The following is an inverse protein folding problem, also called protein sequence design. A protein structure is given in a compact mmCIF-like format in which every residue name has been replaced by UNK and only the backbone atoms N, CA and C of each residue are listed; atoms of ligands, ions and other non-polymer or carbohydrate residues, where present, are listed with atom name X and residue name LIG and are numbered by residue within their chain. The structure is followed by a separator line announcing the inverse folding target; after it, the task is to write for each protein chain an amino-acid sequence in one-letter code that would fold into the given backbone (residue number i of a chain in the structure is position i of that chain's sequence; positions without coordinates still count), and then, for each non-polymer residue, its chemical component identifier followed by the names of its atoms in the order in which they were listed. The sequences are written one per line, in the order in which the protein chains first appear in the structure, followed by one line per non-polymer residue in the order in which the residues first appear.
data_IF_968250558038
#
_entry.id   IF_968250558038
#
_cell.length_a   1.000
_cell.length_b   1.000
_cell.length_c   1.000
_cell.angle_alpha   90.00
_cell.angle_beta   90.00
_cell.angle_gamma   90.00
#
_symmetry.space_group_name_H-M   'P 1'
#
loop_
_entity.id
_entity.type
_entity.pdbx_description
1 polymer ?
#
# COMPACT_ATOMS: atom_id res chain seq x y z
N UNK A 1 22.36 21.16 3.30
CA UNK A 1 21.42 21.63 3.46
C UNK A 1 20.14 21.20 3.26
N UNK A 2 20.14 20.68 1.81
CA UNK A 2 18.85 19.86 1.61
C UNK A 2 18.28 18.82 2.40
N UNK A 3 19.06 18.19 2.83
CA UNK A 3 18.49 17.04 3.29
C UNK A 3 18.19 17.03 4.79
N UNK A 4 18.29 18.22 5.28
CA UNK A 4 17.58 18.74 6.48
C UNK A 4 15.88 19.33 6.55
N UNK A 5 15.60 19.11 5.33
CA UNK A 5 14.71 19.21 4.52
C UNK A 5 13.48 17.98 4.71
N UNK A 6 14.70 17.12 4.21
CA UNK A 6 13.88 15.30 4.19
C UNK A 6 13.39 15.12 5.44
N UNK A 7 11.73 14.55 5.16
CA UNK A 7 11.39 13.68 6.77
C UNK A 7 11.31 12.61 6.67
N UNK A 8 12.09 12.13 7.89
CA UNK A 8 12.04 10.82 7.90
C UNK A 8 10.52 9.92 7.74
N UNK A 9 10.34 8.73 6.86
CA UNK A 9 9.76 7.86 6.65
C UNK A 9 8.96 7.45 8.09
N UNK A 10 7.68 7.67 8.88
CA UNK A 10 7.12 7.34 9.72
C UNK A 10 6.15 5.48 9.75
N UNK A 11 6.82 4.92 10.62
CA UNK A 11 5.93 3.64 10.37
C UNK A 11 3.98 3.62 10.41
N UNK A 12 3.39 3.29 9.59
CA UNK A 12 1.75 3.90 9.86
C UNK A 12 1.41 3.80 11.17
N UNK A 13 1.90 3.06 12.22
CA UNK A 13 1.65 2.33 13.14
C UNK A 13 1.82 3.44 14.63
N UNK A 14 3.23 4.39 13.53
CA UNK A 14 3.71 5.44 15.26
C UNK A 14 3.04 6.76 14.48
N UNK A 15 2.60 6.66 13.36
CA UNK A 15 1.99 8.60 13.17
C UNK A 15 1.09 8.63 13.72
N UNK A 16 0.86 10.18 13.82
CA UNK A 16 0.14 10.84 14.78
C UNK A 16 -1.55 10.86 13.98
N UNK A 17 -1.19 11.60 12.96
CA UNK A 17 -2.27 11.25 12.04
C UNK A 17 -2.09 10.55 10.82
N UNK A 18 -2.63 9.09 10.59
CA UNK A 18 -2.70 8.15 9.79
C UNK A 18 -3.29 8.79 8.25
N UNK A 19 -2.34 8.30 7.45
CA UNK A 19 -2.80 8.60 5.90
C UNK A 19 -4.34 8.43 5.81
N UNK A 20 -5.43 8.64 4.98
CA UNK A 20 -6.59 8.04 4.33
C UNK A 20 -6.75 8.09 2.76
N UNK A 21 -7.73 7.33 2.93
CA UNK A 21 -7.76 6.60 1.42
C UNK A 21 -9.56 6.88 0.97
N UNK A 22 -10.10 7.85 -0.13
CA UNK A 22 -10.98 8.12 -0.52
C UNK A 22 -12.08 8.81 0.65
N UNK A 23 -11.19 9.70 1.50
CA UNK A 23 -12.35 10.17 2.10
C UNK A 23 -12.48 9.55 3.90
N UNK A 24 -11.68 8.40 3.65
CA UNK A 24 -11.82 7.00 4.65
C UNK A 24 -10.62 6.98 5.26
N UNK A 25 -10.85 5.99 5.99
CA UNK A 25 -9.46 5.73 6.65
C UNK A 25 -8.76 4.02 5.12
N UNK A 26 -7.76 3.87 6.22
CA UNK A 26 -7.16 2.64 5.66
C UNK A 26 -8.07 1.00 4.98
N UNK A 27 -8.95 1.14 5.59
CA UNK A 27 -9.81 -0.08 4.72
C UNK A 27 -10.65 0.94 4.08
N UNK A 28 -10.49 1.88 3.47
CA UNK A 28 -10.85 2.16 2.13
C UNK A 28 -9.96 1.69 0.76
N UNK A 29 -9.02 1.78 1.61
CA UNK A 29 -7.63 1.27 0.62
C UNK A 29 -8.13 -0.23 0.04
N UNK A 30 -8.01 -1.31 1.13
CA UNK A 30 -8.61 -2.53 1.26
C UNK A 30 -9.62 -2.60 0.27
N UNK A 31 -10.56 -2.17 0.54
CA UNK A 31 -12.06 -2.45 -0.32
C UNK A 31 -11.46 -1.80 -1.79
N UNK A 32 -10.77 -0.64 -2.07
CA UNK A 32 -10.26 -0.51 -3.27
C UNK A 32 -9.38 -1.61 -4.18
N UNK A 33 -8.41 -1.68 -3.35
CA UNK A 33 -7.44 -2.96 -3.73
C UNK A 33 -8.80 -4.14 -3.91
N UNK A 34 -9.43 -5.01 -3.54
CA UNK A 34 -10.29 -5.69 -3.82
C UNK A 34 -11.50 -5.45 -4.57
N UNK A 35 -11.38 -4.55 -5.45
CA UNK A 35 -12.25 -3.99 -6.29
C UNK A 35 -11.62 -3.65 -7.64
N UNK A 36 -10.22 -4.24 -7.70
CA UNK A 36 -9.36 -3.73 -8.71
C UNK A 36 -8.34 -4.99 -9.14
N UNK A 37 -7.97 -5.56 -7.86
CA UNK A 37 -7.40 -6.29 -8.14
C UNK A 37 -7.53 -7.89 -9.19
N UNK A 38 -6.93 -7.89 -9.89
CA UNK A 38 -7.27 -9.43 -10.61
C UNK A 38 -6.12 -10.91 -10.46
N UNK A 39 -7.14 -11.48 -10.70
CA UNK A 39 -6.63 -13.01 -10.26
C UNK A 39 -5.95 -13.08 -11.23
N UNK A 40 -4.62 -13.57 -11.22
CA UNK A 40 -4.02 -14.02 -12.71
C UNK A 40 -4.17 -15.15 -13.02
N UNK A 41 -4.28 -15.53 -14.40
CA UNK A 41 -5.29 -16.63 -15.20
C UNK A 41 -4.86 -17.62 -14.65
N UNK A 42 -2.86 -17.67 -14.60
CA UNK A 42 -2.48 -19.38 -14.27
C UNK A 42 -2.90 -19.62 -13.48
N UNK A 43 -2.82 -18.81 -12.03
CA UNK A 43 -2.81 -19.16 -10.86
C UNK A 43 -4.43 -19.79 -10.25
N UNK A 44 -5.50 -18.79 -11.41
CA UNK A 44 -6.71 -18.80 -10.91
C UNK A 44 -7.15 -20.69 -11.59
N UNK A 45 -6.61 -20.86 -12.78
CA UNK A 45 -6.67 -22.59 -13.26
C UNK A 45 -5.98 -23.36 -12.04
N UNK A 46 -4.86 -23.19 -11.67
CA UNK A 46 -3.95 -23.65 -10.79
C UNK A 46 -4.57 -23.96 -9.29
N UNK A 47 -5.63 -22.95 -9.25
CA UNK A 47 -6.43 -22.87 -7.87
C UNK A 47 -5.44 -22.34 -6.96
N UNK A 48 -4.19 -21.74 -7.44
CA UNK A 48 -3.30 -21.13 -5.97
C UNK A 48 -4.50 -20.09 -5.55
N UNK A 49 -3.73 -19.83 -4.07
CA UNK A 49 -4.69 -19.04 -3.43
C UNK A 49 -2.96 -18.44 -2.31
N UNK A 50 -3.23 -17.67 -1.95
CA UNK A 50 -2.80 -16.74 -0.99
C UNK A 50 -2.55 -15.30 -0.52
N UNK A 51 -1.36 -14.86 0.38
CA UNK A 51 -1.83 -13.53 0.39
C UNK A 51 -0.41 -12.96 0.07
N UNK A 52 0.25 -11.72 -0.57
CA UNK A 52 1.20 -11.43 -0.85
C UNK A 52 1.46 -9.61 -0.31
N UNK A 53 1.91 -9.99 0.90
CA UNK A 53 2.09 -8.56 1.71
C UNK A 53 3.45 -8.27 1.55
N UNK A 54 2.92 -6.74 0.72
CA UNK A 54 4.01 -5.55 0.42
C UNK A 54 4.05 -4.79 1.31
N UNK A 55 5.34 -3.78 1.18
CA UNK A 55 5.50 -2.36 2.23
C UNK A 55 5.11 -1.36 0.86
N UNK A 56 4.94 -0.12 1.13
CA UNK A 56 4.89 1.61 0.22
C UNK A 56 4.97 2.28 1.22
N UNK A 57 5.30 3.45 0.64
CA UNK A 57 5.48 4.90 1.37
C UNK A 57 4.83 5.95 0.87
N UNK A 58 3.45 6.40 1.82
CA UNK A 58 2.79 7.36 1.08
C UNK A 58 2.91 8.84 1.37
N UNK A 59 3.34 9.24 0.15
CA UNK A 59 4.56 9.79 0.33
C UNK A 59 3.53 11.62 0.93
N UNK A 60 4.48 12.86 1.01
CA UNK A 60 3.81 13.72 1.44
C UNK A 60 2.86 14.50 0.55
N UNK A 61 3.12 13.89 -0.90
CA UNK A 61 1.78 14.39 -1.77
C UNK A 61 0.73 13.43 -2.14
N UNK A 62 0.81 12.22 -0.86
CA UNK A 62 -0.08 11.32 -1.45
C UNK A 62 -0.26 10.19 -1.95
N UNK A 63 0.79 10.11 -2.87
CA UNK A 63 1.53 9.12 -3.68
C UNK A 63 1.87 7.34 -3.03
N UNK A 64 2.38 6.59 -3.65
CA UNK A 64 2.17 5.49 -3.10
C UNK A 64 3.92 5.15 -3.89
N UNK A 65 4.84 5.03 -3.19
CA UNK A 65 6.30 5.15 -3.75
C UNK A 65 6.54 3.84 -2.94
N UNK A 66 7.82 3.33 -3.35
CA UNK A 66 8.84 2.20 -3.00
C UNK A 66 8.56 1.15 -2.22
N UNK A 67 7.28 0.82 -3.53
CA UNK A 67 6.46 -0.75 -3.18
C UNK A 67 8.02 -2.03 -3.34
N UNK A 68 7.65 -2.31 -2.49
CA UNK A 68 8.48 -3.83 -2.26
C UNK A 68 7.53 -4.78 -1.23
N UNK A 69 7.79 -5.84 -2.00
CA UNK A 69 7.17 -7.29 -1.75
C UNK A 69 7.74 -7.68 -0.80
N UNK A 70 7.22 -7.65 0.65
CA UNK A 70 7.81 -8.74 2.03
C UNK A 70 7.65 -9.77 2.15
N UNK A 71 6.36 -10.61 1.17
CA UNK A 71 6.53 -11.89 1.09
C UNK A 71 5.40 -12.22 0.25
N UNK A 72 6.37 -12.91 -0.45
CA UNK A 72 5.82 -13.39 -1.92
C UNK A 72 4.99 -14.91 -1.73
N UNK A 73 3.93 -14.83 -2.78
CA UNK A 73 3.72 -16.03 -3.02
C UNK A 73 4.10 -16.95 -4.16
N UNK A 74 4.16 -15.97 -5.20
CA UNK A 74 4.69 -16.65 -6.68
C UNK A 74 4.38 -15.01 -7.50
N UNK A 75 5.76 -15.23 -8.73
CA UNK A 75 5.66 -13.79 -9.57
C UNK A 75 4.50 -13.44 -10.07
N UNK A 76 3.41 -14.51 -10.23
CA UNK A 76 2.60 -13.90 -11.16
C UNK A 76 1.80 -13.03 -9.97
N UNK A 77 1.40 -13.36 -8.71
CA UNK A 77 0.62 -12.69 -7.85
C UNK A 77 1.31 -11.79 -7.49
N UNK A 78 2.74 -11.94 -7.35
CA UNK A 78 3.85 -10.24 -6.82
C UNK A 78 3.42 -9.60 -7.36
N UNK A 79 3.57 -9.67 -9.20
CA UNK A 79 3.28 -8.93 -9.78
C UNK A 79 2.06 -7.92 -10.08
N UNK A 80 0.83 -8.68 -9.64
CA UNK A 80 -0.53 -8.45 -9.64
C UNK A 80 -0.67 -7.00 -8.71
N UNK A 81 -0.26 -7.73 -7.54
CA UNK A 81 -0.02 -6.89 -6.62
C UNK A 81 0.76 -6.08 -6.35
N UNK A 82 2.02 -5.66 -6.77
CA UNK A 82 2.46 -4.39 -6.88
C UNK A 82 1.96 -3.47 -7.90
N UNK A 83 1.26 -4.16 -8.83
CA UNK A 83 0.57 -3.56 -9.93
C UNK A 83 -0.67 -2.58 -9.27
N UNK A 84 -1.35 -3.25 -8.46
CA UNK A 84 -2.73 -2.68 -8.36
C UNK A 84 -2.48 -1.56 -7.28
N UNK A 85 -1.56 -2.20 -6.48
CA UNK A 85 -1.23 -0.95 -5.43
C UNK A 85 -0.31 0.18 -5.82
N UNK A 86 0.18 -0.25 -6.92
CA UNK A 86 1.35 1.04 -7.37
C UNK A 86 0.10 2.04 -8.32
N UNK A 87 -1.02 1.85 -8.73
CA UNK A 87 -1.91 2.60 -9.56
C UNK A 87 -2.88 3.08 -8.50
N UNK A 88 -2.79 3.39 -7.03
CA UNK A 88 -3.24 3.65 -6.03
C UNK A 88 -3.80 4.98 -6.51
N UNK A 89 -5.12 5.80 -6.35
CA UNK A 89 -5.00 7.13 -6.58
C UNK A 89 -4.70 7.78 -5.36
N UNK A 90 -4.99 8.74 -4.93
CA UNK A 90 -4.15 9.85 -4.09
C UNK A 90 -4.64 9.20 -2.98
N UNK A 91 -3.94 9.55 -1.84
CA UNK A 91 -4.00 9.26 -0.35
C UNK A 91 -4.08 10.58 0.17
N UNK A 92 -5.15 11.24 1.14
CA UNK A 92 -4.60 12.09 2.54
C UNK A 92 -3.49 11.69 2.67
N UNK A 93 -2.60 12.66 2.68
CA UNK A 93 -0.94 12.77 3.63
C UNK A 93 -0.97 12.19 5.15
N UNK A 94 -0.48 11.50 5.83
CA UNK A 94 -0.28 11.42 7.18
C UNK A 94 0.30 12.59 8.06
N UNK A 95 0.61 12.95 8.97
CA UNK A 95 0.76 14.45 9.53
C UNK A 95 1.44 13.57 11.03
N UNK A 96 2.86 14.23 11.34
CA UNK A 96 3.33 14.03 12.97
C UNK A 96 2.25 14.96 14.03
N UNK A 97 3.18 14.96 14.91
CA UNK A 97 2.66 15.07 15.72
C UNK A 97 2.03 16.78 16.08
N UNK A 98 3.34 17.37 15.15
CA UNK A 98 3.03 18.84 15.25
C UNK A 98 2.23 19.00 14.34
N UNK A 99 1.42 18.15 13.08
CA UNK A 99 0.44 18.66 12.32
C UNK A 99 1.28 18.63 10.99
N UNK A 100 2.47 18.73 11.16
CA UNK A 100 3.30 18.55 9.78
C UNK A 100 3.21 17.41 8.62
N UNK A 101 2.68 17.41 7.49
CA UNK A 101 3.02 16.38 6.79
C UNK A 101 4.01 15.72 6.31
N UNK A 102 4.01 14.46 6.55
CA UNK A 102 4.83 13.67 6.58
C UNK A 102 5.21 12.44 5.50
N UNK A 103 5.91 11.55 5.27
CA UNK A 103 5.71 10.64 4.08
C UNK A 103 5.18 9.22 5.40
N UNK A 104 4.26 8.63 5.07
CA UNK A 104 4.15 6.98 6.23
C UNK A 104 4.22 5.67 5.52
N UNK A 105 4.91 4.87 5.83
CA UNK A 105 5.06 3.64 5.39
C UNK A 105 4.19 2.70 5.83
N UNK A 106 3.73 1.51 4.96
CA UNK A 106 2.06 1.11 5.21
C UNK A 106 2.54 -0.32 4.48
N UNK A 107 2.56 -0.85 5.20
CA UNK A 107 2.47 -2.66 5.47
C UNK A 107 1.00 -3.15 5.07
N UNK A 108 0.69 -3.67 3.96
CA UNK A 108 -0.45 -4.19 3.00
C UNK A 108 -0.41 -5.51 2.65
N UNK A 109 -1.18 -6.65 3.27
CA UNK A 109 -1.65 -7.63 2.35
C UNK A 109 -2.65 -7.83 1.23
N UNK A 110 -2.16 -8.12 0.18
CA UNK A 110 -3.07 -7.83 -0.90
C UNK A 110 -3.84 -9.72 -1.37
N UNK A 111 -5.20 -10.18 -0.99
CA UNK A 111 -5.14 -11.58 -0.83
C UNK A 111 -5.71 -11.93 -1.65
N UNK A 112 -5.34 -12.89 -2.41
CA UNK A 112 -5.82 -13.85 -3.83
C UNK A 112 -6.74 -15.04 -2.87
N UNK A 113 -8.18 -15.39 -2.90
CA UNK A 113 -8.98 -15.87 -2.10
C UNK A 113 -9.80 -16.55 -3.60
N UNK A 114 -10.26 -18.11 -3.54
CA UNK A 114 -11.03 -18.42 -4.46
C UNK A 114 -12.12 -18.91 -3.99
N UNK A 115 -13.47 -18.77 -4.50
CA UNK A 115 -14.99 -18.79 -3.72
C UNK A 115 -15.11 -20.30 -3.61
#
# INVERSE_FOLDING_TARGET
TQKSEEKKVIPFQLVAQKPGFNGGDANEFSKWVSENVRYPEKCRQSRVQGRVTLQFTVTEEGKVRDVKVLRSVNDEMDKEAVRVVSESPLWTPGRDANGEIVPVSYTFPVIFSLP
#
